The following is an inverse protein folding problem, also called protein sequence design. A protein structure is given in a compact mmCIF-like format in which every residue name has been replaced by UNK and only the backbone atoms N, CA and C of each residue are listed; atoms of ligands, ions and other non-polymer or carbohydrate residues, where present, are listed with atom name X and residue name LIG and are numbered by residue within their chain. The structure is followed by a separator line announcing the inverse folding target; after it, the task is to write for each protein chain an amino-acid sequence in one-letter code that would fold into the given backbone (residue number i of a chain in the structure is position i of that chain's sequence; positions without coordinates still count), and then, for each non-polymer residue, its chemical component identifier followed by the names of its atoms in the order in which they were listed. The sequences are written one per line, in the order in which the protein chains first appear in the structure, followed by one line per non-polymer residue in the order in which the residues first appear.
data_IF_763082282709
#
_entry.id   IF_763082282709
#
_cell.length_a   1.000
_cell.length_b   1.000
_cell.length_c   1.000
_cell.angle_alpha   90.00
_cell.angle_beta   90.00
_cell.angle_gamma   90.00
#
_symmetry.space_group_name_H-M   'P 1'
#
loop_
_entity.id
_entity.type
_entity.pdbx_description
1 polymer ?
#
# COMPACT_ATOMS: atom_id res chain seq x y z
N UNK A 1 -68.29 54.72 -73.53
CA UNK A 1 -67.56 53.62 -73.53
C UNK A 1 -66.13 54.21 -73.07
N UNK A 2 -65.46 54.90 -73.32
CA UNK A 2 -64.14 55.66 -72.26
C UNK A 2 -64.75 55.35 -70.69
N UNK A 3 -65.73 55.95 -70.58
CA UNK A 3 -65.95 56.24 -68.74
C UNK A 3 -66.05 54.87 -68.18
N UNK A 4 -66.55 53.88 -68.82
CA UNK A 4 -66.77 52.56 -68.62
C UNK A 4 -64.91 51.78 -68.44
N UNK A 5 -64.21 52.46 -69.52
CA UNK A 5 -62.98 51.76 -69.68
C UNK A 5 -62.35 52.66 -68.65
N UNK A 6 -62.38 53.68 -68.08
CA UNK A 6 -61.35 54.20 -67.15
C UNK A 6 -61.90 54.06 -65.69
N UNK A 7 -63.34 53.80 -65.78
CA UNK A 7 -64.18 53.40 -64.23
C UNK A 7 -63.14 51.50 -64.03
N UNK A 8 -62.97 51.00 -65.09
CA UNK A 8 -62.76 49.82 -64.87
C UNK A 8 -61.08 49.52 -64.80
N UNK A 9 -60.43 50.42 -65.53
CA UNK A 9 -59.17 50.40 -65.28
C UNK A 9 -58.45 50.85 -63.53
N UNK A 10 -59.69 52.10 -63.04
CA UNK A 10 -60.01 52.36 -62.41
C UNK A 10 -59.91 51.17 -60.57
N UNK A 11 -61.07 50.48 -60.94
CA UNK A 11 -61.37 49.44 -60.58
C UNK A 11 -60.32 48.41 -60.31
N UNK A 12 -59.76 48.23 -61.57
CA UNK A 12 -58.59 47.40 -62.09
C UNK A 12 -57.18 48.12 -61.36
N UNK A 13 -56.84 49.17 -61.02
CA UNK A 13 -56.09 49.83 -60.26
C UNK A 13 -56.14 49.76 -58.90
N UNK A 14 -57.27 50.29 -57.70
CA UNK A 14 -57.58 49.92 -57.03
C UNK A 14 -57.46 48.43 -56.31
N UNK A 15 -57.79 47.49 -57.03
CA UNK A 15 -57.96 46.29 -57.04
C UNK A 15 -56.79 45.50 -57.16
N UNK A 16 -55.20 46.43 -57.66
CA UNK A 16 -53.84 45.74 -58.09
C UNK A 16 -53.55 46.68 -57.04
N UNK A 17 -53.85 47.77 -56.16
CA UNK A 17 -53.19 48.47 -55.27
C UNK A 17 -53.49 48.13 -54.02
N UNK A 18 -54.68 47.61 -53.81
CA UNK A 18 -55.16 46.85 -52.54
C UNK A 18 -54.35 45.44 -52.21
N UNK A 19 -54.35 44.75 -53.70
CA UNK A 19 -53.89 43.77 -53.86
C UNK A 19 -52.36 43.56 -53.34
N UNK A 20 -51.13 44.70 -53.90
CA UNK A 20 -50.08 45.14 -54.06
C UNK A 20 -50.19 45.55 -52.07
N UNK A 21 -50.72 45.94 -51.49
CA UNK A 21 -51.00 46.77 -49.98
C UNK A 21 -50.93 45.46 -49.14
N UNK A 22 -52.10 44.32 -49.66
CA UNK A 22 -52.20 43.23 -48.67
C UNK A 22 -50.67 42.57 -48.99
N UNK A 23 -50.37 42.03 -50.28
CA UNK A 23 -49.16 41.15 -50.24
C UNK A 23 -47.88 42.03 -49.87
N UNK A 24 -47.63 43.09 -49.89
CA UNK A 24 -46.92 44.42 -48.94
C UNK A 24 -46.75 43.86 -47.50
N UNK A 25 -48.49 43.68 -46.91
CA UNK A 25 -48.47 43.92 -45.12
C UNK A 25 -48.05 42.10 -44.89
N UNK A 26 -48.68 41.01 -45.58
CA UNK A 26 -48.42 39.76 -46.04
C UNK A 26 -46.03 39.61 -45.66
N UNK A 27 -45.96 40.43 -46.82
CA UNK A 27 -44.05 40.23 -46.66
C UNK A 27 -43.54 40.52 -45.44
N UNK A 28 -44.51 42.12 -45.12
CA UNK A 28 -43.48 42.62 -43.99
C UNK A 28 -43.95 41.42 -42.78
N UNK A 29 -44.82 40.69 -42.60
CA UNK A 29 -45.21 39.96 -41.62
C UNK A 29 -44.07 38.09 -41.74
N UNK A 30 -44.12 38.05 -42.69
CA UNK A 30 -43.08 36.98 -43.15
C UNK A 30 -41.67 37.58 -42.83
N UNK A 31 -40.93 38.46 -42.81
CA UNK A 31 -39.74 39.58 -42.81
C UNK A 31 -39.65 39.52 -40.92
N UNK A 32 -40.75 39.59 -40.07
CA UNK A 32 -40.99 39.78 -38.69
C UNK A 32 -40.36 38.15 -38.10
N UNK A 33 -41.50 37.38 -39.12
CA UNK A 33 -41.19 36.11 -38.51
C UNK A 33 -40.71 35.29 -38.70
N UNK A 34 -39.33 35.42 -39.77
CA UNK A 34 -38.46 35.10 -40.18
C UNK A 34 -37.04 35.56 -39.05
N UNK A 35 -37.16 37.00 -39.19
CA UNK A 35 -36.35 37.48 -37.73
C UNK A 35 -36.25 37.25 -36.37
N UNK A 36 -37.76 37.01 -36.32
CA UNK A 36 -37.90 35.80 -34.96
C UNK A 36 -37.17 34.94 -34.70
N UNK A 37 -37.50 33.72 -35.76
CA UNK A 37 -37.13 32.37 -36.09
C UNK A 37 -35.44 32.65 -36.54
N UNK A 38 -35.00 33.21 -36.44
CA UNK A 38 -33.42 33.53 -37.04
C UNK A 38 -33.03 33.87 -35.37
N UNK A 39 -33.55 34.70 -34.56
CA UNK A 39 -32.95 34.86 -33.08
C UNK A 39 -33.12 33.79 -32.29
N UNK A 40 -34.25 33.13 -32.27
CA UNK A 40 -34.39 31.58 -31.40
C UNK A 40 -33.39 30.30 -32.08
N UNK A 41 -33.11 30.58 -33.58
CA UNK A 41 -32.01 29.72 -34.01
C UNK A 41 -30.47 29.60 -33.42
N UNK A 42 -30.47 31.53 -33.22
CA UNK A 42 -29.10 31.92 -32.46
C UNK A 42 -29.39 31.03 -31.17
N UNK A 43 -30.43 31.83 -30.45
CA UNK A 43 -30.52 31.44 -28.72
C UNK A 43 -30.38 29.60 -28.90
N UNK A 44 -30.76 29.32 -29.54
CA UNK A 44 -30.94 27.38 -29.35
C UNK A 44 -30.15 26.60 -29.98
N UNK A 45 -28.92 27.36 -30.73
CA UNK A 45 -27.75 26.93 -31.59
C UNK A 45 -26.88 27.33 -30.11
N UNK A 46 -27.01 28.53 -29.18
CA UNK A 46 -26.03 28.62 -27.58
C UNK A 46 -26.16 27.45 -27.05
N UNK A 47 -27.35 27.02 -26.47
CA UNK A 47 -28.02 26.30 -25.88
C UNK A 47 -27.29 24.81 -26.43
N UNK A 48 -27.50 24.68 -27.35
CA UNK A 48 -26.39 23.18 -28.00
C UNK A 48 -25.32 23.61 -27.71
N UNK A 49 -25.12 24.45 -28.14
CA UNK A 49 -22.86 24.10 -27.75
C UNK A 49 -22.67 24.50 -26.08
N UNK A 50 -23.70 24.75 -25.33
CA UNK A 50 -23.26 24.70 -23.84
C UNK A 50 -23.47 23.53 -23.73
N UNK A 51 -24.81 22.89 -24.04
CA UNK A 51 -25.18 21.70 -23.57
C UNK A 51 -23.98 19.95 -23.73
N UNK A 52 -23.75 20.78 -25.47
CA UNK A 52 -22.54 19.71 -26.22
C UNK A 52 -20.84 19.78 -25.55
N UNK A 53 -20.65 21.07 -24.67
CA UNK A 53 -19.48 21.85 -23.49
C UNK A 53 -19.67 20.47 -22.29
N UNK A 54 -20.96 20.92 -21.65
CA UNK A 54 -20.96 20.06 -20.62
C UNK A 54 -20.90 18.36 -20.82
N UNK A 55 -21.64 17.76 -21.70
CA UNK A 55 -21.30 16.52 -21.90
C UNK A 55 -19.97 15.92 -21.67
N UNK A 56 -19.07 16.92 -23.06
CA UNK A 56 -17.47 16.68 -22.97
C UNK A 56 -17.25 16.64 -21.45
N UNK A 57 -17.36 17.86 -20.74
CA UNK A 57 -17.00 17.96 -19.13
C UNK A 57 -16.68 16.53 -18.82
N UNK A 58 -18.07 15.98 -18.60
CA UNK A 58 -18.74 14.77 -17.80
C UNK A 58 -17.73 13.82 -18.60
N UNK A 59 -17.56 13.76 -19.37
CA UNK A 59 -16.57 12.39 -20.25
C UNK A 59 -15.57 12.68 -19.54
N UNK A 60 -14.74 13.84 -19.74
CA UNK A 60 -13.49 13.63 -19.31
C UNK A 60 -13.38 13.32 -17.87
N UNK A 61 -14.24 13.97 -17.34
CA UNK A 61 -14.53 13.21 -15.70
C UNK A 61 -14.87 12.05 -15.26
N UNK A 62 -15.44 11.23 -16.42
CA UNK A 62 -15.66 9.97 -15.83
C UNK A 62 -14.92 9.34 -16.89
N UNK A 63 -13.63 9.47 -17.44
CA UNK A 63 -12.49 8.85 -17.96
C UNK A 63 -11.36 9.11 -17.00
N UNK A 64 -11.14 9.74 -16.23
CA UNK A 64 -10.43 10.32 -15.14
C UNK A 64 -10.71 9.97 -13.56
N UNK A 65 -12.29 9.68 -13.65
CA UNK A 65 -12.62 8.99 -12.24
C UNK A 65 -12.47 7.39 -12.54
N UNK A 66 -12.85 7.17 -13.81
CA UNK A 66 -12.35 5.35 -13.95
C UNK A 66 -11.04 4.78 -14.02
N UNK A 67 -9.81 6.07 -14.71
CA UNK A 67 -8.36 5.99 -14.36
C UNK A 67 -8.13 5.89 -12.74
N UNK A 68 -8.38 7.10 -11.93
CA UNK A 68 -8.50 6.77 -10.55
C UNK A 68 -9.14 5.63 -9.57
N UNK A 69 -10.10 5.24 -10.21
CA UNK A 69 -10.76 3.82 -9.07
C UNK A 69 -9.94 2.94 -9.98
N UNK A 70 -9.25 2.64 -11.13
CA UNK A 70 -8.53 1.67 -11.47
C UNK A 70 -6.96 1.59 -10.43
N UNK A 71 -6.51 2.95 -10.07
CA UNK A 71 -4.98 3.10 -9.39
C UNK A 71 -5.79 2.89 -8.09
N UNK A 72 -6.54 3.16 -7.29
CA UNK A 72 -7.31 3.21 -5.94
C UNK A 72 -7.64 1.28 -5.67
N UNK A 73 -8.23 1.04 -6.65
CA UNK A 73 -8.12 -1.04 -6.91
C UNK A 73 -6.71 -1.31 -6.75
N UNK A 74 -6.05 -1.26 -7.70
CA UNK A 74 -4.62 -1.89 -7.09
C UNK A 74 -3.67 -1.67 -6.53
N UNK A 75 -4.15 -0.11 -5.36
CA UNK A 75 -3.20 0.20 -4.28
C UNK A 75 -4.23 -0.95 -3.25
N UNK A 76 -5.54 -0.91 -3.40
CA UNK A 76 -6.06 -1.61 -2.39
C UNK A 76 -5.31 -3.43 -1.88
N UNK A 77 -5.22 -3.74 -3.66
CA UNK A 77 -4.84 -4.89 -3.90
C UNK A 77 -3.88 -5.21 -3.26
N UNK A 78 -2.58 -4.42 -3.67
CA UNK A 78 -1.16 -4.38 -3.10
C UNK A 78 -1.44 -3.95 -1.31
N UNK A 79 -2.22 -3.11 -0.70
CA UNK A 79 -2.33 -2.92 0.91
C UNK A 79 -2.46 -4.43 0.88
N UNK A 80 -4.13 -5.07 0.41
CA UNK A 80 -3.99 -6.13 1.37
C UNK A 80 -3.67 -7.56 1.05
N UNK A 81 -2.46 -7.79 -0.10
CA UNK A 81 -1.02 -8.91 -0.27
C UNK A 81 -0.40 -8.30 0.97
N UNK A 82 0.57 -6.84 1.53
CA UNK A 82 1.03 -6.88 1.98
C UNK A 82 0.53 -7.05 3.42
N UNK A 83 -0.49 -6.85 3.90
CA UNK A 83 -0.83 -7.31 5.13
C UNK A 83 -1.06 -8.52 5.08
N UNK A 84 -1.24 -9.47 4.28
CA UNK A 84 -1.76 -10.96 4.60
C UNK A 84 0.08 -11.60 4.85
N UNK A 85 0.93 -10.94 3.92
CA UNK A 85 2.09 -11.05 4.58
C UNK A 85 2.99 -11.24 5.54
N UNK A 86 2.53 -9.99 6.15
CA UNK A 86 2.61 -9.91 7.94
C UNK A 86 2.01 -10.71 8.55
N UNK A 87 0.48 -11.04 8.31
CA UNK A 87 -0.07 -11.74 8.77
C UNK A 87 0.59 -12.93 9.29
N UNK A 88 0.87 -13.80 7.97
CA UNK A 88 1.38 -15.45 8.06
C UNK A 88 3.01 -15.05 8.52
N UNK A 89 3.63 -14.37 8.54
CA UNK A 89 4.84 -14.05 9.27
C UNK A 89 4.64 -13.78 10.86
N UNK A 90 3.65 -13.51 11.09
CA UNK A 90 3.24 -13.24 12.79
C UNK A 90 2.68 -14.63 13.36
N UNK A 91 1.84 -15.09 12.36
CA UNK A 91 1.47 -16.97 12.82
C UNK A 91 3.07 -17.67 12.74
N UNK A 92 3.53 -17.90 11.88
CA UNK A 92 4.93 -18.33 11.98
C UNK A 92 5.45 -17.97 13.14
N UNK A 93 5.69 -16.60 13.61
CA UNK A 93 6.67 -16.36 14.81
C UNK A 93 5.94 -16.81 16.44
N UNK A 94 4.25 -16.57 15.81
CA UNK A 94 3.91 -17.21 17.59
C UNK A 94 3.63 -18.76 17.28
N UNK A 95 3.93 -19.46 16.09
CA UNK A 95 4.10 -20.96 16.51
C UNK A 95 5.51 -21.31 16.96
N UNK A 96 6.56 -20.69 16.56
CA UNK A 96 7.83 -21.08 16.92
C UNK A 96 7.79 -20.71 18.52
N UNK A 97 7.09 -19.07 18.98
CA UNK A 97 7.23 -18.94 20.51
C UNK A 97 6.75 -19.88 21.32
N UNK A 98 5.12 -20.60 20.84
CA UNK A 98 4.88 -21.46 21.65
C UNK A 98 5.33 -22.84 21.22
N UNK A 99 6.26 -23.11 20.54
CA UNK A 99 7.21 -24.81 20.36
C UNK A 99 8.21 -24.33 21.11
N UNK A 100 9.18 -23.28 21.30
CA UNK A 100 9.95 -22.67 22.37
C UNK A 100 9.51 -22.38 24.24
N UNK A 101 8.22 -22.25 24.17
CA UNK A 101 7.48 -22.34 25.62
C UNK A 101 7.68 -23.43 26.01
N UNK A 102 7.25 -24.32 25.23
CA UNK A 102 6.60 -26.01 25.48
C UNK A 102 7.85 -26.30 26.03
N UNK A 103 9.12 -26.21 24.81
CA UNK A 103 10.12 -26.78 25.77
C UNK A 103 10.98 -26.28 26.81
N UNK A 104 10.89 -24.82 27.33
CA UNK A 104 11.14 -24.38 28.57
C UNK A 104 10.03 -24.98 29.21
N UNK A 105 8.91 -24.96 29.60
CA UNK A 105 8.05 -25.77 30.30
C UNK A 105 8.42 -26.72 30.74
N UNK A 106 8.69 -28.25 29.57
CA UNK A 106 8.69 -29.30 29.68
C UNK A 106 10.43 -29.27 29.69
N UNK A 107 11.03 -29.26 29.90
CA UNK A 107 12.92 -28.84 30.27
C UNK A 107 13.08 -30.19 29.03
N UNK A 108 12.68 -30.05 28.24
CA UNK A 108 12.89 -31.19 27.17
C UNK A 108 13.97 -30.81 26.55
N UNK A 109 14.60 -30.04 26.45
CA UNK A 109 16.04 -29.81 25.87
C UNK A 109 17.36 -30.01 26.24
N UNK A 110 16.64 -30.39 27.71
CA UNK A 110 18.07 -30.98 28.54
C UNK A 110 18.61 -32.65 28.96
N UNK A 111 19.31 -32.88 29.44
CA UNK A 111 19.66 -34.97 29.51
C UNK A 111 18.76 -35.19 30.64
N UNK A 112 18.09 -36.36 30.35
CA UNK A 112 17.23 -36.80 31.21
C UNK A 112 17.57 -36.54 33.01
N UNK A 113 18.57 -36.72 33.20
CA UNK A 113 18.71 -36.91 34.57
C UNK A 113 18.96 -35.29 35.11
N UNK A 114 19.25 -34.27 34.27
CA UNK A 114 18.69 -32.22 34.62
C UNK A 114 17.36 -32.82 34.54
N UNK A 115 16.61 -32.51 33.19
CA UNK A 115 15.12 -32.84 33.23
C UNK A 115 14.81 -33.13 34.83
N UNK A 116 14.54 -34.51 34.91
CA UNK A 116 13.92 -34.83 36.50
C UNK A 116 14.22 -34.28 37.08
N UNK A 117 15.52 -33.43 37.66
CA UNK A 117 15.79 -32.87 38.84
C UNK A 117 14.76 -31.63 38.60
N UNK A 118 14.78 -30.86 37.63
CA UNK A 118 14.23 -29.61 37.14
C UNK A 118 13.09 -29.61 37.33
N UNK A 119 12.33 -30.57 36.84
CA UNK A 119 10.75 -30.85 37.03
C UNK A 119 10.54 -31.52 38.17
N UNK A 120 11.24 -31.88 39.22
CA UNK A 120 11.31 -32.19 40.59
C UNK A 120 11.75 -31.26 41.66
N UNK A 121 12.21 -29.99 41.27
CA UNK A 121 12.53 -29.42 42.14
C UNK A 121 11.85 -28.74 43.25
N UNK A 122 10.63 -28.14 43.51
CA UNK A 122 9.57 -27.94 44.39
C UNK A 122 9.58 -29.44 45.42
N UNK A 123 9.94 -30.42 44.76
CA UNK A 123 9.84 -31.79 45.69
C UNK A 123 10.97 -31.96 46.26
N UNK A 124 12.41 -31.51 46.11
CA UNK A 124 13.90 -32.14 46.18
C UNK A 124 14.22 -30.34 46.89
N UNK A 125 13.71 -29.42 46.74
CA UNK A 125 14.04 -28.35 47.05
C UNK A 125 15.45 -27.03 46.96
N UNK A 126 15.93 -25.86 47.03
CA UNK A 126 17.06 -25.41 46.90
C UNK A 126 17.38 -25.69 45.62
N UNK A 127 17.04 -26.31 44.38
CA UNK A 127 17.14 -25.77 43.27
C UNK A 127 16.83 -24.57 42.35
N UNK A 128 17.34 -23.95 42.03
CA UNK A 128 17.49 -23.13 41.29
C UNK A 128 16.96 -22.99 39.65
N UNK A 129 18.11 -23.45 39.11
CA UNK A 129 17.49 -24.09 37.93
C UNK A 129 18.78 -24.51 37.14
N UNK A 130 19.08 -24.64 35.70
CA UNK A 130 19.94 -24.89 34.56
C UNK A 130 21.03 -23.56 34.52
N UNK A 131 22.57 -24.03 34.21
CA UNK A 131 23.37 -22.74 34.41
C UNK A 131 22.69 -22.21 32.92
N UNK A 132 22.15 -22.48 31.93
CA UNK A 132 21.79 -22.40 30.30
C UNK A 132 20.42 -21.22 30.57
N UNK A 133 19.63 -21.23 31.99
CA UNK A 133 18.24 -20.66 32.12
C UNK A 133 18.60 -19.28 32.95
N UNK A 134 20.17 -18.99 33.18
CA UNK A 134 20.87 -18.13 33.99
C UNK A 134 21.21 -17.18 33.34
N UNK A 135 21.51 -17.34 32.23
CA UNK A 135 22.43 -16.37 31.05
C UNK A 135 22.03 -15.95 30.04
N UNK A 136 21.99 -14.74 29.81
CA UNK A 136 21.41 -13.92 28.30
C UNK A 136 22.68 -13.36 28.05
N UNK A 137 23.10 -13.40 26.74
CA UNK A 137 24.37 -11.66 25.84
C UNK A 137 23.62 -11.91 24.37
N UNK A 138 24.45 -11.07 23.95
CA UNK A 138 23.92 -10.55 23.02
C UNK A 138 24.58 -12.17 21.76
N UNK A 139 23.36 -11.70 20.88
CA UNK A 139 22.81 -12.78 19.64
C UNK A 139 24.31 -12.91 18.58
N UNK A 140 25.60 -12.19 18.78
CA UNK A 140 26.76 -11.92 18.15
C UNK A 140 28.00 -13.06 18.81
N UNK A 141 27.62 -13.52 20.17
CA UNK A 141 28.06 -14.00 21.06
C UNK A 141 27.61 -15.47 20.91
N UNK A 142 26.61 -15.80 20.89
CA UNK A 142 25.93 -16.79 20.80
C UNK A 142 26.55 -18.97 20.23
N UNK A 143 27.29 -18.63 19.55
CA UNK A 143 28.31 -19.85 19.08
C UNK A 143 29.32 -19.89 19.68
N UNK A 144 30.10 -19.02 20.46
CA UNK A 144 30.98 -18.46 21.31
C UNK A 144 30.66 -19.34 22.91
N UNK A 145 29.35 -18.63 23.48
CA UNK A 145 29.28 -19.12 24.68
C UNK A 145 28.37 -20.35 24.87
N UNK A 146 27.47 -20.81 23.43
CA UNK A 146 27.79 -22.04 23.55
C UNK A 146 28.91 -23.05 23.82
N UNK A 147 30.19 -23.08 22.85
CA UNK A 147 31.86 -23.91 23.22
C UNK A 147 31.99 -23.53 24.37
N UNK A 148 31.98 -21.95 25.07
CA UNK A 148 32.45 -21.84 25.97
C UNK A 148 31.82 -22.78 27.52
N UNK A 149 30.82 -22.54 27.20
CA UNK A 149 29.88 -23.80 28.33
C UNK A 149 30.15 -24.73 27.76
N UNK A 150 29.56 -25.18 27.03
CA UNK A 150 29.54 -26.45 26.27
C UNK A 150 28.61 -27.71 27.60
N UNK A 151 29.12 -29.16 27.78
CA UNK A 151 28.38 -29.20 28.55
C UNK A 151 27.89 -28.74 30.42
N UNK A 152 28.50 -27.92 30.68
CA UNK A 152 28.52 -26.90 31.98
C UNK A 152 26.78 -26.31 31.62
N UNK A 153 26.58 -26.12 30.62
CA UNK A 153 25.25 -25.27 30.15
C UNK A 153 23.95 -25.90 30.54
N UNK A 154 24.52 -27.66 31.52
CA UNK A 154 23.41 -28.06 31.85
C UNK A 154 23.69 -28.44 33.36
N UNK A 155 24.77 -28.15 33.87
CA UNK A 155 24.82 -27.93 35.26
C UNK A 155 23.87 -27.31 35.81
N UNK A 156 23.00 -28.39 36.93
CA UNK A 156 22.08 -27.75 37.90
C UNK A 156 22.68 -26.64 38.79
N UNK A 157 22.60 -25.77 38.95
CA UNK A 157 23.10 -24.58 40.30
C UNK A 157 21.82 -24.67 41.13
N UNK A 158 22.53 -25.05 42.57
CA UNK A 158 21.73 -25.64 43.86
C UNK A 158 22.30 -24.55 45.09
N UNK A 159 21.67 -24.04 46.02
CA UNK A 159 21.67 -23.20 47.16
C UNK A 159 23.12 -23.88 48.07
N UNK A 160 22.70 -24.88 48.30
CA UNK A 160 23.80 -25.54 49.28
C UNK A 160 23.95 -26.94 48.52
N UNK A 161 25.26 -27.72 49.37
CA UNK A 161 25.83 -29.03 49.20
C UNK A 161 24.70 -30.07 49.46
N UNK A 162 23.77 -29.88 50.32
CA UNK A 162 22.63 -30.34 51.27
C UNK A 162 21.68 -30.31 49.91
N UNK A 163 21.38 -29.46 48.86
CA UNK A 163 20.49 -29.67 47.91
C UNK A 163 20.86 -30.75 46.88
N UNK A 164 22.55 -30.18 46.55
CA UNK A 164 23.35 -31.45 45.94
C UNK A 164 22.72 -32.97 46.04
N UNK A 165 23.33 -33.14 47.45
CA UNK A 165 22.89 -34.66 47.51
C UNK A 165 21.50 -35.24 47.86
N UNK A 166 20.74 -33.96 48.10
CA UNK A 166 19.35 -34.49 47.93
C UNK A 166 19.11 -35.10 46.64
N UNK A 167 19.43 -34.17 45.45
CA UNK A 167 19.38 -34.55 44.14
C UNK A 167 19.71 -35.74 43.53
N UNK A 168 21.29 -35.99 44.18
CA UNK A 168 22.02 -36.87 43.86
C UNK A 168 21.20 -38.27 44.25
N UNK A 169 20.49 -38.47 45.47
CA UNK A 169 19.66 -39.24 46.24
C UNK A 169 18.45 -39.77 45.26
N UNK A 170 17.87 -38.77 44.85
CA UNK A 170 16.31 -38.95 44.05
C UNK A 170 16.89 -39.06 42.40
N UNK A 171 18.12 -39.12 42.14
CA UNK A 171 18.36 -39.19 40.98
C UNK A 171 18.57 -41.04 40.78
N UNK A 172 19.41 -41.58 41.63
CA UNK A 172 19.54 -42.84 42.16
C UNK A 172 18.53 -43.30 42.50
N UNK A 173 17.40 -42.86 43.21
CA UNK A 173 16.30 -43.48 43.54
C UNK A 173 15.59 -43.93 42.30
N UNK A 174 15.18 -42.67 41.92
CA UNK A 174 14.36 -43.56 41.05
C UNK A 174 15.09 -43.47 39.43
N UNK A 175 16.18 -44.21 39.18
CA UNK A 175 16.98 -44.26 38.12
C UNK A 175 17.31 -43.49 36.97
N UNK A 176 17.28 -42.44 37.22
CA UNK A 176 16.76 -41.29 36.14
C UNK A 176 18.15 -40.37 35.77
N UNK A 177 19.17 -41.30 35.56
CA UNK A 177 20.64 -40.48 34.24
C UNK A 177 21.39 -40.10 35.77
N UNK A 178 22.56 -38.93 35.48
CA UNK A 178 23.00 -38.30 36.36
C UNK A 178 23.05 -36.68 35.67
N UNK A 179 23.56 -35.95 36.53
CA UNK A 179 23.92 -34.34 36.75
C UNK A 179 25.02 -34.07 37.44
N UNK A 180 25.25 -32.89 36.98
CA UNK A 180 26.33 -32.01 37.64
C UNK A 180 25.42 -31.32 38.20
N UNK A 181 25.93 -30.73 39.79
CA UNK A 181 25.33 -29.79 40.83
C UNK A 181 26.57 -28.90 41.18
N UNK A 182 26.10 -27.65 40.96
CA UNK A 182 27.02 -26.41 41.50
C UNK A 182 26.76 -25.73 42.40
N UNK A 183 27.14 -26.05 44.08
CA UNK A 183 26.62 -24.97 44.83
C UNK A 183 26.91 -23.86 45.23
N UNK A 184 25.82 -22.84 45.19
CA UNK A 184 26.74 -21.48 45.57
C UNK A 184 27.58 -21.15 46.39
N UNK A 185 27.81 -22.13 47.72
CA UNK A 185 28.06 -21.92 49.07
C UNK A 185 29.54 -22.91 48.71
N UNK A 186 30.10 -23.61 48.01
CA UNK A 186 31.23 -23.99 47.67
C UNK A 186 31.88 -23.95 46.28
N UNK A 187 31.39 -23.38 45.18
CA UNK A 187 31.69 -23.21 44.02
C UNK A 187 32.49 -22.35 44.36
N UNK A 188 33.77 -21.17 43.60
CA UNK A 188 34.58 -20.56 44.07
C UNK A 188 34.92 -20.00 42.14
N UNK A 189 35.06 -18.31 42.50
CA UNK A 189 35.41 -17.79 41.35
C UNK A 189 36.59 -18.67 40.70
N UNK A 190 37.15 -18.57 39.35
CA UNK A 190 38.35 -18.54 38.62
C UNK A 190 38.33 -17.68 37.38
N UNK A 191 39.61 -17.13 37.65
CA UNK A 191 39.40 -15.89 36.42
C UNK A 191 41.08 -16.17 36.29
N UNK A 192 41.57 -15.91 35.30
CA UNK A 192 43.16 -15.32 34.01
C UNK A 192 43.50 -14.74 35.56
N UNK A 193 45.27 -15.26 35.40
CA UNK A 193 46.38 -14.35 35.96
C UNK A 193 46.31 -13.15 35.26
N UNK A 194 46.18 -11.87 36.16
CA UNK A 194 46.63 -10.90 35.70
C UNK A 194 47.53 -10.16 34.57
N UNK A 195 48.57 -11.09 34.39
CA UNK A 195 49.98 -10.99 33.56
C UNK A 195 49.15 -11.38 32.01
N UNK A 196 48.57 -12.77 32.33
CA UNK A 196 47.68 -13.36 30.91
C UNK A 196 46.87 -12.48 30.39
N UNK A 197 45.87 -11.79 31.44
CA UNK A 197 44.63 -10.80 30.70
C UNK A 197 45.28 -9.90 29.85
N UNK A 198 46.07 -9.26 30.50
CA UNK A 198 47.12 -7.98 30.25
C UNK A 198 47.71 -8.43 28.74
N UNK A 199 48.06 -9.83 28.74
CA UNK A 199 48.46 -10.06 26.76
C UNK A 199 47.71 -10.37 26.52
N UNK A 200 46.24 -11.09 27.04
CA UNK A 200 45.50 -11.20 25.79
C UNK A 200 44.41 -9.70 25.35
N UNK A 201 44.52 -8.65 26.65
CA UNK A 201 44.21 -7.61 26.16
C UNK A 201 44.69 -6.82 25.16
N UNK A 202 46.12 -6.89 25.30
CA UNK A 202 47.21 -6.19 24.29
C UNK A 202 47.51 -6.65 22.95
N UNK A 203 46.53 -7.89 22.59
CA UNK A 203 46.17 -9.04 21.31
C UNK A 203 45.34 -8.44 20.62
N UNK A 204 45.36 -8.05 19.06
CA UNK A 204 44.15 -7.76 18.12
C UNK A 204 42.92 -9.18 18.15
N UNK A 205 41.79 -8.06 18.29
CA UNK A 205 40.57 -9.09 18.05
C UNK A 205 40.26 -9.98 19.76
N UNK A 206 40.63 -9.38 20.10
CA UNK A 206 40.15 -9.52 22.10
C UNK A 206 39.14 -9.29 21.96
N UNK A 207 38.20 -9.36 22.48
CA UNK A 207 36.48 -9.00 22.79
C UNK A 207 35.87 -8.94 24.19
N UNK A 208 37.08 -9.72 24.99
CA UNK A 208 36.81 -10.10 26.57
C UNK A 208 36.84 -11.11 26.84
N UNK A 209 36.44 -11.41 28.42
CA UNK A 209 36.43 -12.82 29.16
C UNK A 209 35.24 -13.19 28.86
N UNK A 210 34.60 -14.92 28.78
CA UNK A 210 33.54 -15.20 28.41
C UNK A 210 32.65 -14.54 29.38
N UNK A 211 32.96 -14.34 30.80
CA UNK A 211 32.01 -14.25 32.12
C UNK A 211 31.43 -12.27 31.73
N UNK A 212 32.93 -11.70 31.27
CA UNK A 212 32.26 -10.00 31.03
C UNK A 212 31.29 -9.89 30.22
N UNK A 213 31.45 -10.99 28.84
CA UNK A 213 30.35 -10.44 28.21
C UNK A 213 28.90 -11.48 27.63
N UNK A 214 28.73 -12.10 29.25
CA UNK A 214 27.67 -12.52 29.56
C UNK A 214 26.51 -11.84 30.33
N UNK A 215 25.56 -11.52 30.51
CA UNK A 215 24.79 -11.27 31.99
C UNK A 215 23.57 -12.54 32.36
N UNK A 216 24.43 -11.97 33.99
CA UNK A 216 23.77 -12.89 34.77
C UNK A 216 23.02 -12.20 36.05
N UNK A 217 22.35 -12.68 37.17
CA UNK A 217 22.07 -12.46 38.66
C UNK A 217 23.23 -12.33 39.70
N UNK A 218 23.35 -10.90 39.92
CA UNK A 218 24.83 -11.42 40.83
C UNK A 218 25.33 -11.99 41.75
N UNK A 219 23.80 -12.69 42.28
CA UNK A 219 24.34 -13.75 43.20
C UNK A 219 24.64 -15.27 42.46
N UNK A 220 25.06 -15.25 41.17
CA UNK A 220 25.56 -16.11 40.46
C UNK A 220 26.71 -16.16 39.92
N UNK A 221 27.47 -14.89 40.37
CA UNK A 221 28.30 -14.39 39.98
C UNK A 221 29.68 -15.47 39.94
N UNK A 222 29.85 -16.37 41.53
CA UNK A 222 30.65 -16.79 41.74
C UNK A 222 30.60 -18.33 40.89
N UNK A 223 29.63 -18.70 40.19
CA UNK A 223 28.99 -20.21 39.49
C UNK A 223 30.01 -19.24 37.67
N UNK A 224 29.10 -17.96 37.31
CA UNK A 224 29.95 -18.19 35.79
C UNK A 224 31.01 -17.45 36.06
N UNK A 225 31.78 -16.98 37.35
CA UNK A 225 33.48 -16.90 36.76
C UNK A 225 34.03 -17.79 37.15
N UNK A 226 33.35 -19.00 37.65
CA UNK A 226 34.27 -20.36 38.03
C UNK A 226 33.88 -21.30 36.25
N UNK A 227 32.91 -20.94 35.91
CA UNK A 227 32.63 -21.55 34.36
C UNK A 227 33.41 -21.10 33.05
N UNK A 228 33.34 -19.36 33.08
CA UNK A 228 33.46 -18.49 32.23
C UNK A 228 34.78 -17.61 31.98
N UNK A 229 35.16 -17.43 33.59
CA UNK A 229 36.16 -16.53 33.68
C UNK A 229 37.69 -16.76 33.34
N UNK A 230 37.96 -18.09 33.07
CA UNK A 230 39.06 -18.37 32.27
C UNK A 230 39.18 -18.73 31.08
N UNK A 231 38.13 -18.60 30.00
CA UNK A 231 37.97 -18.18 28.77
C UNK A 231 38.60 -16.57 28.41
N UNK A 232 38.74 -16.83 27.01
CA UNK A 232 38.89 -15.55 26.39
C UNK A 232 38.62 -15.83 24.85
N UNK A 233 37.64 -14.86 24.95
CA UNK A 233 36.98 -14.33 23.29
C UNK A 233 37.45 -13.98 22.30
N UNK A 234 37.86 -14.30 21.02
CA UNK A 234 38.44 -13.75 19.95
C UNK A 234 37.11 -13.74 18.96
N UNK A 235 37.64 -12.63 17.89
CA UNK A 235 37.11 -12.61 17.14
C UNK A 235 37.23 -13.30 15.99
N UNK A 236 38.23 -14.14 15.87
CA UNK A 236 38.79 -14.94 14.39
C UNK A 236 39.80 -15.84 15.20
N UNK A 237 40.30 -17.16 14.38
CA UNK A 237 41.31 -17.72 14.72
C UNK A 237 42.44 -17.44 14.49
N UNK A 238 42.77 -16.27 13.39
CA UNK A 238 43.46 -16.25 13.37
C UNK A 238 44.73 -15.53 14.48
N UNK A 239 43.58 -14.40 15.11
CA UNK A 239 44.39 -13.64 16.01
C UNK A 239 44.32 -14.61 17.23
N UNK A 240 43.14 -15.62 17.31
CA UNK A 240 42.98 -16.24 18.81
C UNK A 240 44.57 -17.18 18.76
N UNK A 241 45.05 -17.59 17.47
CA UNK A 241 46.16 -18.39 17.33
C UNK A 241 47.45 -17.86 18.33
N UNK A 242 47.69 -16.34 17.12
CA UNK A 242 48.59 -15.16 17.94
C UNK A 242 48.68 -14.87 19.33
N UNK A 243 47.59 -14.95 20.18
CA UNK A 243 47.25 -14.53 21.62
C UNK A 243 47.45 -15.93 22.02
N UNK A 244 46.98 -17.08 21.32
CA UNK A 244 47.89 -18.51 22.04
C UNK A 244 49.19 -18.62 22.56
N UNK A 245 49.88 -18.17 21.44
CA UNK A 245 51.12 -18.67 21.27
C UNK A 245 51.78 -17.39 22.06
N UNK A 246 51.83 -15.85 22.73
CA UNK A 246 51.90 -15.32 23.40
C UNK A 246 51.51 -15.26 24.78
N UNK A 247 50.19 -16.17 25.13
CA UNK A 247 50.25 -16.48 26.65
C UNK A 247 50.68 -18.31 26.65
N UNK A 248 51.69 -18.71 25.62
CA UNK A 248 52.37 -20.10 25.59
C UNK A 248 51.21 -21.15 25.87
N UNK A 249 50.02 -21.15 24.87
CA UNK A 249 48.63 -21.89 25.03
C UNK A 249 48.06 -22.37 26.63
N UNK A 250 48.24 -20.81 27.62
CA UNK A 250 47.78 -21.49 28.42
C UNK A 250 46.50 -20.99 29.05
N UNK A 251 45.96 -20.11 27.90
CA UNK A 251 44.31 -20.02 28.24
C UNK A 251 43.64 -20.53 27.43
N UNK A 252 42.50 -20.84 27.49
CA UNK A 252 41.24 -21.33 26.80
C UNK A 252 40.81 -20.17 26.34
N UNK A 253 41.14 -20.34 24.65
CA UNK A 253 40.20 -19.35 23.44
C UNK A 253 39.04 -19.90 23.04
N UNK A 254 37.93 -19.20 22.87
CA UNK A 254 37.02 -19.50 21.57
C UNK A 254 36.36 -18.41 20.50
N UNK A 255 36.71 -18.71 19.68
CA UNK A 255 35.99 -17.15 18.54
C UNK A 255 34.45 -17.55 18.80
N UNK A 256 34.29 -15.83 17.74
CA UNK A 256 32.75 -16.06 17.24
C UNK A 256 32.04 -16.78 16.36
N UNK A 257 32.54 -17.71 15.83
CA UNK A 257 32.34 -18.39 15.06
C UNK A 257 32.65 -20.14 15.37
N UNK A 258 32.65 -20.37 16.59
CA UNK A 258 33.20 -21.66 17.50
C UNK A 258 34.43 -22.47 17.11
N UNK A 259 35.31 -21.76 16.82
CA UNK A 259 36.80 -22.50 17.04
C UNK A 259 37.33 -22.26 18.16
N UNK A 260 38.01 -23.40 18.45
CA UNK A 260 37.98 -23.69 20.06
C UNK A 260 40.22 -23.47 20.46
N UNK A 261 40.74 -23.11 20.90
CA UNK A 261 42.04 -23.31 21.10
C UNK A 261 42.23 -23.63 22.73
N UNK A 262 42.35 -24.91 23.08
CA UNK A 262 42.30 -25.52 24.71
C UNK A 262 43.57 -24.92 25.48
N UNK A 263 43.99 -25.09 26.46
CA UNK A 263 45.27 -24.96 27.04
C UNK A 263 45.91 -26.37 26.76
N UNK A 264 47.28 -26.09 26.72
CA UNK A 264 48.31 -27.25 26.02
C UNK A 264 48.15 -27.24 24.59
N UNK A 265 47.33 -26.48 23.65
CA UNK A 265 47.59 -26.56 21.97
C UNK A 265 46.74 -27.00 21.20
N UNK A 266 45.85 -28.35 21.46
CA UNK A 266 44.87 -28.76 20.98
C UNK A 266 43.98 -27.61 20.16
N UNK A 267 43.25 -27.27 18.93
CA UNK A 267 42.49 -26.86 18.41
C UNK A 267 41.47 -27.93 17.84
N UNK A 268 40.17 -27.42 18.41
CA UNK A 268 38.80 -27.99 17.91
C UNK A 268 37.72 -26.35 17.30
N UNK A 269 37.36 -27.48 15.74
CA UNK A 269 36.19 -26.11 15.09
C UNK A 269 36.07 -27.07 14.05
N UNK A 270 35.24 -26.49 13.50
CA UNK A 270 33.95 -27.16 12.47
C UNK A 270 32.45 -26.48 12.47
N UNK A 271 31.76 -27.24 11.40
CA UNK A 271 30.56 -26.90 11.30
C UNK A 271 29.97 -27.16 12.89
N UNK A 272 29.41 -26.46 13.77
CA UNK A 272 28.56 -26.96 14.69
C UNK A 272 26.80 -27.11 14.17
N UNK A 273 26.88 -28.98 14.20
CA UNK A 273 25.19 -29.28 13.76
C UNK A 273 24.46 -29.06 14.68
N UNK A 274 25.00 -28.54 16.10
CA UNK A 274 23.90 -29.03 17.40
C UNK A 274 22.86 -27.77 17.30
N UNK A 275 21.76 -28.36 16.23
CA UNK A 275 20.84 -27.64 16.17
C UNK A 275 19.47 -27.52 17.12
N UNK A 276 19.62 -28.00 18.79
CA UNK A 276 19.14 -27.42 19.78
C UNK A 276 20.12 -26.89 21.01
N UNK A 277 19.96 -25.50 20.68
CA UNK A 277 20.33 -24.67 21.45
C UNK A 277 19.99 -24.78 22.87
N UNK A 278 20.61 -24.47 23.92
CA UNK A 278 20.10 -24.98 25.04
C UNK A 278 19.89 -23.62 25.80
N UNK A 279 20.06 -22.18 24.81
CA UNK A 279 19.98 -21.19 25.12
C UNK A 279 18.94 -20.45 24.50
N UNK A 280 17.23 -21.23 24.95
CA UNK A 280 16.33 -21.24 24.48
C UNK A 280 15.48 -19.82 24.79
N UNK A 281 15.85 -18.89 26.28
CA UNK A 281 15.48 -18.15 26.91
C UNK A 281 15.76 -16.10 25.86
N UNK A 282 17.23 -16.35 25.38
CA UNK A 282 17.12 -15.52 24.46
C UNK A 282 16.94 -15.30 23.50
N UNK A 283 16.29 -16.45 22.87
CA UNK A 283 15.83 -16.74 21.79
C UNK A 283 14.58 -16.26 21.86
N UNK A 284 13.48 -16.73 22.52
CA UNK A 284 12.46 -16.35 23.22
C UNK A 284 12.05 -15.10 23.72
N UNK A 285 12.69 -14.01 23.93
CA UNK A 285 13.34 -12.85 24.65
C UNK A 285 13.01 -12.31 23.25
N UNK A 286 14.56 -12.43 22.36
CA UNK A 286 14.34 -11.61 21.01
C UNK A 286 12.78 -12.04 20.01
N UNK A 287 12.43 -13.27 19.99
CA UNK A 287 11.37 -13.52 19.40
C UNK A 287 10.11 -12.45 20.00
N UNK A 288 10.22 -12.33 21.37
CA UNK A 288 8.82 -11.66 21.86
C UNK A 288 8.67 -10.03 21.80
N UNK A 289 9.76 -9.60 21.24
CA UNK A 289 10.58 -7.99 20.65
C UNK A 289 9.91 -8.26 19.44
N UNK A 290 10.32 -9.37 18.69
CA UNK A 290 10.25 -9.32 17.21
C UNK A 290 8.40 -9.41 16.83
N UNK A 291 7.46 -10.46 17.73
CA UNK A 291 6.44 -10.25 17.14
C UNK A 291 5.42 -9.07 17.96
N UNK A 292 6.16 -8.72 18.67
CA UNK A 292 5.56 -7.03 19.24
C UNK A 292 5.57 -6.37 18.00
N UNK A 293 7.11 -6.09 17.68
CA UNK A 293 6.65 -4.72 16.73
C UNK A 293 5.87 -5.35 15.29
N UNK A 294 5.79 -6.93 14.80
CA UNK A 294 5.39 -6.97 13.69
C UNK A 294 3.61 -7.20 14.03
N UNK A 295 3.27 -7.03 15.09
CA UNK A 295 1.58 -7.01 15.51
C UNK A 295 1.37 -5.36 15.66
N UNK A 296 2.48 -4.44 16.26
CA UNK A 296 2.20 -2.87 15.88
C UNK A 296 2.18 -2.65 14.12
N UNK A 297 3.15 -3.57 13.60
CA UNK A 297 3.08 -2.54 11.73
C UNK A 297 2.21 -3.62 11.57
N UNK A 298 1.34 -4.66 11.64
CA UNK A 298 0.19 -5.20 11.44
C UNK A 298 -1.06 -4.59 11.46
N UNK A 299 -1.38 -3.69 12.71
CA UNK A 299 -2.40 -2.77 12.90
C UNK A 299 -2.21 -1.75 12.16
N UNK A 300 -0.82 -0.93 12.05
CA UNK A 300 -1.06 -0.23 11.00
C UNK A 300 -1.11 -0.41 9.67
N UNK A 301 -1.11 -1.82 9.18
CA UNK A 301 -1.44 -1.88 7.89
C UNK A 301 -2.74 -2.19 7.92
N UNK A 302 -3.31 -2.70 8.66
CA UNK A 302 -5.21 -2.90 8.66
C UNK A 302 -5.43 -1.67 8.68
N UNK A 303 -4.83 -0.26 8.88
CA UNK A 303 -5.37 0.92 9.28
C UNK A 303 -5.66 1.76 8.07
N UNK A 304 -4.27 1.44 7.28
CA UNK A 304 -4.57 1.70 5.73
C UNK A 304 -5.17 1.06 4.29
N UNK A 305 -5.15 -0.58 4.63
CA UNK A 305 -6.26 -1.10 4.12
C UNK A 305 -7.86 -0.68 4.04
N UNK A 306 -7.79 -0.24 5.40
CA UNK A 306 -9.25 0.60 5.92
C UNK A 306 -8.95 1.73 4.82
N UNK A 307 -8.20 2.78 4.86
CA UNK A 307 -8.18 3.91 4.61
C UNK A 307 -8.49 3.27 2.89
N UNK A 308 -8.01 2.16 2.22
CA UNK A 308 -7.59 2.35 0.64
C UNK A 308 -9.20 2.13 0.24
N UNK A 309 -9.50 0.89 1.19
CA UNK A 309 -10.64 0.77 1.31
C UNK A 309 -11.82 2.00 1.17
N UNK A 310 -12.00 2.64 1.48
CA UNK A 310 -12.86 3.63 1.92
C UNK A 310 -12.83 4.50 0.51
N UNK A 311 -11.34 4.80 -0.01
CA UNK A 311 -11.02 5.58 -1.45
C UNK A 311 -11.51 4.90 -2.01
N UNK A 312 -11.51 3.76 -2.25
CA UNK A 312 -12.34 2.60 -3.49
C UNK A 312 -13.71 2.92 -3.39
N UNK A 313 -14.32 2.65 -2.37
CA UNK A 313 -15.74 3.11 -2.23
C UNK A 313 -16.36 4.39 -2.69
N UNK A 314 -15.60 5.49 -2.20
CA UNK A 314 -15.38 7.01 -2.66
C UNK A 314 -15.67 6.81 -4.03
N UNK A 315 -14.48 6.08 -4.82
CA UNK A 315 -14.37 6.02 -6.16
C UNK A 315 -15.63 5.58 -6.98
N UNK A 316 -15.82 4.32 -6.39
CA UNK A 316 -16.75 3.73 -7.27
C UNK A 316 -18.67 4.86 -6.96
N UNK A 317 -18.76 5.54 -5.75
CA UNK A 317 -20.00 6.13 -5.79
C UNK A 317 -19.47 7.28 -6.46
N UNK A 318 -18.37 8.21 -6.73
CA UNK A 318 -18.39 9.27 -8.24
C UNK A 318 -18.57 8.52 -9.24
N UNK A 319 -17.88 7.63 -9.54
CA UNK A 319 -18.02 7.04 -10.98
C UNK A 319 -19.30 6.86 -11.50
N UNK A 320 -20.61 6.38 -10.71
CA UNK A 320 -21.95 5.93 -10.48
C UNK A 320 -22.35 7.64 -10.43
N UNK A 321 -22.12 8.25 -9.70
CA UNK A 321 -22.60 9.67 -10.32
C UNK A 321 -22.37 10.40 -11.38
N UNK A 322 -21.38 10.39 -11.97
CA UNK A 322 -21.11 11.14 -12.62
C UNK A 322 -21.51 10.31 -14.25
N UNK A 323 -21.89 9.40 -14.33
CA UNK A 323 -22.64 8.61 -14.96
C UNK A 323 -24.16 8.63 -15.34
N UNK A 324 -24.38 8.73 -14.03
CA UNK A 324 -25.80 9.15 -14.23
C UNK A 324 -26.36 11.07 -14.54
N UNK A 325 -25.14 11.22 -13.93
CA UNK A 325 -25.14 13.20 -14.71
C UNK A 325 -24.74 12.67 -16.05
N UNK A 326 -23.91 12.49 -16.64
CA UNK A 326 -23.74 12.24 -17.85
C UNK A 326 -24.86 11.44 -18.76
N UNK A 327 -25.41 10.48 -18.21
CA UNK A 327 -26.75 10.11 -18.87
C UNK A 327 -28.59 11.38 -19.32
N UNK A 328 -28.40 12.06 -18.06
CA UNK A 328 -28.78 13.11 -18.06
C UNK A 328 -28.66 14.28 -19.05
N UNK A 329 -26.96 14.39 -18.75
CA UNK A 329 -26.60 15.62 -19.44
C UNK A 329 -26.84 14.86 -21.40
N UNK A 330 -26.88 13.62 -21.53
CA UNK A 330 -26.67 13.49 -23.02
C UNK A 330 -28.33 13.04 -23.59
N UNK A 331 -28.99 13.58 -22.47
CA UNK A 331 -30.51 13.44 -22.85
C UNK A 331 -31.27 14.63 -23.02
N UNK A 332 -30.38 16.08 -22.09
CA UNK A 332 -30.55 17.05 -22.17
C UNK A 332 -29.99 17.89 -23.32
N UNK A 333 -28.80 17.57 -24.01
CA UNK A 333 -28.30 17.83 -25.55
C UNK A 333 -29.19 17.07 -26.98
N UNK A 334 -29.67 16.05 -26.48
CA UNK A 334 -30.42 15.30 -27.55
C UNK A 334 -31.55 15.92 -27.87
N UNK A 335 -32.41 16.74 -26.38
CA UNK A 335 -33.62 17.49 -26.32
C UNK A 335 -33.20 18.82 -27.42
N UNK A 336 -32.33 19.06 -27.05
CA UNK A 336 -31.92 21.10 -27.24
C UNK A 336 -31.60 20.89 -28.65
N UNK A 337 -30.83 19.80 -29.39
CA UNK A 337 -30.23 19.62 -30.82
C UNK A 337 -31.60 19.00 -31.53
N UNK A 338 -32.82 18.05 -31.00
CA UNK A 338 -33.91 18.27 -31.83
C UNK A 338 -34.90 19.72 -31.92
N UNK A 339 -35.04 20.65 -30.74
CA UNK A 339 -35.51 21.43 -31.15
C UNK A 339 -34.40 22.63 -32.06
N UNK A 340 -33.54 22.64 -31.95
CA UNK A 340 -32.58 23.63 -32.68
C UNK A 340 -32.49 23.19 -34.44
N UNK A 341 -32.91 21.87 -34.38
CA UNK A 341 -32.85 21.58 -35.65
C UNK A 341 -34.26 21.85 -36.35
N UNK A 342 -35.46 21.65 -35.56
CA UNK A 342 -36.82 22.50 -35.58
C UNK A 342 -37.01 23.55 -35.92
N UNK A 343 -36.20 24.65 -35.04
CA UNK A 343 -36.23 25.78 -35.51
C UNK A 343 -35.67 26.34 -36.60
N UNK A 344 -34.43 25.28 -37.40
CA UNK A 344 -33.82 25.81 -38.28
C UNK A 344 -34.72 25.26 -40.02
N UNK A 345 -35.90 24.32 -39.19
CA UNK A 345 -36.41 23.99 -40.25
C UNK A 345 -37.10 24.57 -40.80
N UNK A 346 -38.14 25.18 -39.41
CA UNK A 346 -39.04 26.91 -39.46
C UNK A 346 -38.55 27.87 -40.32
N UNK A 347 -37.20 28.31 -40.01
CA UNK A 347 -36.34 29.44 -40.98
C UNK A 347 -36.37 29.13 -42.31
N UNK A 348 -36.04 27.71 -42.30
CA UNK A 348 -35.93 27.74 -44.04
C UNK A 348 -37.12 27.45 -44.61
N UNK A 349 -38.03 26.93 -43.96
CA UNK A 349 -39.61 27.10 -44.76
C UNK A 349 -40.16 28.65 -44.90
N UNK A 350 -40.10 29.47 -43.83
CA UNK A 350 -40.53 31.00 -43.54
C UNK A 350 -39.44 31.42 -45.08
N UNK A 351 -38.15 31.60 -45.24
CA UNK A 351 -37.30 31.76 -45.48
C UNK A 351 -37.79 31.72 -47.16
N UNK A 352 -38.32 30.58 -47.46
CA UNK A 352 -38.42 29.73 -48.68
C UNK A 352 -40.03 30.24 -49.66
N UNK A 353 -41.01 30.80 -48.18
CA UNK A 353 -42.20 31.38 -48.31
C UNK A 353 -41.82 32.60 -49.02
N UNK A 354 -41.25 33.59 -47.74
CA UNK A 354 -40.96 34.73 -48.22
C UNK A 354 -40.15 35.16 -49.96
N UNK A 355 -39.11 34.24 -50.16
CA UNK A 355 -38.61 34.27 -51.19
C UNK A 355 -39.67 34.07 -52.27
N UNK A 356 -40.52 33.40 -52.13
CA UNK A 356 -41.80 33.35 -53.47
C UNK A 356 -42.62 34.33 -53.32
N UNK A 357 -42.68 34.92 -51.81
CA UNK A 357 -43.80 36.30 -52.26
C UNK A 357 -43.45 36.91 -52.86
N UNK A 358 -42.18 37.66 -52.87
CA UNK A 358 -41.05 38.46 -52.63
C UNK A 358 -41.10 38.54 -54.13
N UNK A 359 -40.63 37.04 -54.98
CA UNK A 359 -40.60 37.08 -56.46
C UNK A 359 -42.23 37.61 -56.98
N UNK A 360 -42.83 37.26 -56.52
CA UNK A 360 -44.62 37.86 -56.97
C UNK A 360 -44.41 38.96 -56.75
N UNK A 361 -44.25 39.56 -56.20
CA UNK A 361 -44.31 41.20 -55.88
C UNK A 361 -43.02 42.05 -56.69
N UNK A 362 -41.73 41.36 -57.12
CA UNK A 362 -41.11 41.76 -58.05
C UNK A 362 -41.04 42.50 -59.44
N UNK A 363 -41.98 41.43 -59.75
CA UNK A 363 -42.57 41.46 -61.25
C UNK A 363 -43.83 42.74 -61.42
N UNK A 364 -43.76 43.96 -60.46
CA UNK A 364 -44.41 45.32 -60.41
C UNK A 364 -43.20 46.73 -60.08
N UNK A 365 -42.28 46.03 -59.58
CA UNK A 365 -40.93 46.88 -59.13
C UNK A 365 -39.63 46.40 -58.95
N UNK A 366 -38.92 46.45 -60.30
CA UNK A 366 -38.24 45.30 -60.61
C UNK A 366 -36.49 45.87 -60.46
N UNK A 367 -36.78 46.98 -60.25
CA UNK A 367 -35.05 47.98 -59.52
C UNK A 367 -34.96 47.78 -58.46
N UNK A 368 -35.56 48.33 -57.50
CA UNK A 368 -35.11 48.39 -56.02
C UNK A 368 -35.22 47.20 -55.39
N UNK A 369 -36.19 46.06 -55.74
CA UNK A 369 -36.45 44.34 -55.46
C UNK A 369 -35.00 43.77 -55.84
N UNK A 370 -34.09 43.94 -56.76
CA UNK A 370 -32.63 43.34 -57.05
C UNK A 370 -31.71 43.41 -56.09
N UNK A 371 -31.54 44.52 -55.69
CA UNK A 371 -31.17 45.03 -54.59
C UNK A 371 -30.67 44.16 -52.85
N UNK A 372 -32.45 44.04 -52.58
CA UNK A 372 -32.66 43.43 -51.59
C UNK A 372 -32.51 42.02 -51.52
N UNK A 373 -33.01 41.81 -53.14
CA UNK A 373 -32.74 40.14 -53.40
C UNK A 373 -31.36 39.60 -53.06
N UNK A 374 -30.36 40.42 -53.46
CA UNK A 374 -28.94 40.27 -53.47
C UNK A 374 -28.14 40.05 -51.92
N UNK A 375 -28.72 41.05 -51.27
CA UNK A 375 -28.26 41.41 -49.99
C UNK A 375 -29.33 39.87 -48.92
N UNK A 376 -30.03 39.45 -49.73
CA UNK A 376 -30.82 38.70 -48.58
C UNK A 376 -30.38 37.09 -49.00
N UNK A 377 -29.56 36.86 -50.31
CA UNK A 377 -28.89 35.84 -50.63
C UNK A 377 -27.76 35.56 -50.08
N UNK A 378 -26.76 36.87 -49.57
CA UNK A 378 -25.53 36.88 -48.87
C UNK A 378 -25.51 36.33 -47.67
N UNK A 379 -27.07 37.04 -46.84
CA UNK A 379 -28.03 36.56 -45.60
C UNK A 379 -27.48 35.20 -45.31
N UNK A 380 -27.88 34.67 -46.17
CA UNK A 380 -28.79 32.87 -47.02
C UNK A 380 -27.87 32.33 -46.82
N UNK A 381 -26.43 32.11 -47.16
CA UNK A 381 -25.12 32.11 -47.22
C UNK A 381 -24.66 31.62 -46.32
N UNK A 382 -24.73 33.15 -45.18
CA UNK A 382 -23.98 33.08 -43.71
C UNK A 382 -24.57 32.02 -42.87
N UNK A 383 -26.08 32.36 -43.81
CA UNK A 383 -26.65 31.33 -42.38
C UNK A 383 -25.91 29.55 -42.73
N UNK A 384 -26.65 29.01 -43.89
CA UNK A 384 -26.03 27.93 -45.04
C UNK A 384 -24.80 27.75 -44.07
N UNK A 385 -23.28 28.79 -44.43
CA UNK A 385 -22.31 28.02 -43.95
C UNK A 385 -22.36 27.98 -42.12
N UNK A 386 -22.96 28.88 -41.65
CA UNK A 386 -23.34 28.48 -40.18
C UNK A 386 -24.14 26.90 -39.69
N UNK A 387 -25.30 26.60 -40.51
CA UNK A 387 -25.77 25.71 -40.75
C UNK A 387 -24.72 24.18 -40.88
N UNK A 388 -24.11 24.28 -42.10
CA UNK A 388 -22.76 23.34 -41.95
C UNK A 388 -22.00 23.45 -40.91
N UNK A 389 -21.46 24.02 -40.28
CA UNK A 389 -20.43 24.30 -39.08
C UNK A 389 -21.06 23.54 -37.78
N UNK A 390 -22.31 24.00 -37.66
CA UNK A 390 -23.09 23.07 -36.65
C UNK A 390 -23.24 21.50 -36.91
N UNK A 391 -23.64 21.36 -38.07
CA UNK A 391 -23.09 19.88 -38.64
C UNK A 391 -22.36 19.04 -38.56
N UNK A 392 -21.04 20.20 -38.65
CA UNK A 392 -19.94 19.21 -38.40
C UNK A 392 -19.92 19.08 -36.93
N UNK A 393 -19.85 19.68 -35.89
CA UNK A 393 -19.63 20.19 -34.39
C UNK A 393 -20.62 18.76 -34.12
N UNK A 394 -22.01 18.38 -34.48
CA UNK A 394 -22.78 17.54 -34.25
C UNK A 394 -22.69 15.98 -34.63
N UNK A 395 -21.92 15.81 -36.00
CA UNK A 395 -20.76 14.67 -36.21
C UNK A 395 -19.92 14.36 -35.39
N UNK A 396 -18.77 15.32 -34.82
CA UNK A 396 -17.86 14.65 -34.02
C UNK A 396 -18.35 14.64 -32.21
N UNK A 397 -19.56 15.20 -31.71
CA UNK A 397 -20.29 15.00 -31.03
C UNK A 397 -20.65 13.61 -30.98
N UNK A 398 -21.05 12.88 -32.24
CA UNK A 398 -21.82 11.97 -31.96
C UNK A 398 -20.64 10.60 -32.19
N UNK A 399 -19.39 10.91 -32.55
CA UNK A 399 -18.55 10.21 -33.00
C UNK A 399 -17.73 9.82 -31.52
N UNK A 400 -17.65 10.62 -30.84
CA UNK A 400 -16.84 10.89 -29.29
C UNK A 400 -18.34 10.10 -28.35
N UNK A 401 -19.74 10.20 -28.57
CA UNK A 401 -20.47 9.43 -27.79
C UNK A 401 -20.35 7.60 -28.06
N UNK A 402 -20.54 7.36 -29.74
CA UNK A 402 -20.15 6.19 -29.74
C UNK A 402 -18.91 5.48 -28.97
N UNK A 403 -17.87 6.39 -28.69
CA UNK A 403 -16.47 6.32 -28.08
C UNK A 403 -16.46 5.82 -27.00
N UNK A 404 -17.76 6.06 -26.20
CA UNK A 404 -18.32 5.97 -25.09
C UNK A 404 -19.06 4.92 -24.77
N UNK A 405 -19.80 4.28 -25.35
CA UNK A 405 -20.49 3.14 -25.37
C UNK A 405 -20.04 2.16 -26.00
N UNK A 406 -18.36 2.00 -26.60
CA UNK A 406 -17.61 0.63 -26.39
C UNK A 406 -16.55 0.62 -25.26
#
# INVERSE_FOLDING_TARGET
EKSNQLAKLEQEWDNHLRLSESKAQELQKLEADKAEAEKDLASSQESLSQAESQLRNLLDAYKASEASLTQAQTDYQAQQTKMFDLLDLLKEKKARQSSLEAIVKNHSNFYAGVKAVLQAANQIGGIIGAVSEHVSFEPRYQTAMEIALGAASQNVIVEEESHAKAAIAFLKKNRQGRATFLPLTTIKPRQLANHLLSQLEASPGFLGTADQLVSYDTSLTGIFQNLLGATAIFEDLDQANQAARATRFQVRIVTLDGSEIRPGGSFAGGANRQNNSLFIKPELDALLVEIKTLSEDLKAEEAKLAQEKENLDKGLADLETIKTDGEVARLAEQKIRLQTEQVAQRLADLTQLYDLQASQVAEDQLTDLQASIEALKAELTHFEGKKAEINQQIEEVKTNRNAIQE
#
